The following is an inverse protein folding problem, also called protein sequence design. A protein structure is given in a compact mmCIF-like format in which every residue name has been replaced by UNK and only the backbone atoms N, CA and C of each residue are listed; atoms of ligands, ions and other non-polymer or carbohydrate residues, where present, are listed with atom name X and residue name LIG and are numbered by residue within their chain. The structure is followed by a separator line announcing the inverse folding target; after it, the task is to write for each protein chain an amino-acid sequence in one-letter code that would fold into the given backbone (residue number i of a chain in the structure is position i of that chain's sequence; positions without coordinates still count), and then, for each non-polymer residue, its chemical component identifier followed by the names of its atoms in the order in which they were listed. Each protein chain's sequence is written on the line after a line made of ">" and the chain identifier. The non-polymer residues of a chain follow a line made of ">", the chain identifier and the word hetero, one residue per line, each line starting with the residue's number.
data_IF_801089946891
#
_entry.id   IF_801089946891
#
_cell.length_a   1.000
_cell.length_b   1.000
_cell.length_c   1.000
_cell.angle_alpha   90.00
_cell.angle_beta   90.00
_cell.angle_gamma   90.00
#
_symmetry.space_group_name_H-M   'P 1'
#
loop_
_entity.id
_entity.type
_entity.pdbx_description
1 polymer ?
#
# COMPACT_ATOMS: atom_id res chain seq x y z
N UNK A 1 13.00 17.68 15.40
CA UNK A 1 11.88 18.68 15.48
C UNK A 1 10.73 18.66 14.32
N UNK A 2 9.81 18.28 14.64
CA UNK A 2 9.11 18.83 13.94
C UNK A 2 8.20 20.38 13.97
N UNK A 3 7.76 20.82 12.61
CA UNK A 3 7.05 21.99 13.05
C UNK A 3 5.75 21.90 12.61
N UNK A 4 4.87 22.84 13.13
CA UNK A 4 3.41 22.58 12.44
C UNK A 4 3.17 23.64 11.24
N UNK A 5 2.91 23.68 10.39
CA UNK A 5 2.78 24.37 9.28
C UNK A 5 1.16 23.79 8.81
N UNK A 6 0.81 25.67 8.28
CA UNK A 6 -0.44 25.32 7.41
C UNK A 6 -0.31 25.88 5.90
N UNK A 7 -0.46 24.44 5.06
CA UNK A 7 -0.68 24.92 3.42
C UNK A 7 -1.84 24.58 2.97
N UNK A 8 -1.95 25.63 1.94
CA UNK A 8 -3.03 25.62 0.58
C UNK A 8 -2.14 24.59 -0.31
N UNK A 9 -2.63 23.16 -0.46
CA UNK A 9 -2.94 22.44 -1.43
C UNK A 9 -3.71 21.90 -2.58
N UNK A 10 -3.57 21.82 -3.59
CA UNK A 10 -4.44 21.16 -4.36
C UNK A 10 -5.30 19.77 -4.16
N UNK A 11 -6.53 20.24 -4.37
CA UNK A 11 -7.87 19.05 -3.72
C UNK A 11 -6.80 17.47 -3.69
N UNK A 12 -6.52 17.47 -5.02
CA UNK A 12 -5.78 16.09 -5.56
C UNK A 12 -5.11 15.53 -4.53
N UNK A 13 -4.51 16.53 -4.26
CA UNK A 13 -2.86 15.77 -3.17
C UNK A 13 -3.51 15.38 -2.02
N UNK A 14 -4.29 16.31 -1.74
CA UNK A 14 -5.50 15.77 -0.12
C UNK A 14 -5.82 14.30 0.02
N UNK A 15 -6.48 13.63 -1.74
CA UNK A 15 -7.31 12.58 -2.05
C UNK A 15 -5.95 11.82 -1.94
N UNK A 16 -4.55 12.26 -2.24
CA UNK A 16 -3.71 11.04 -2.72
C UNK A 16 -3.04 10.82 -1.23
N UNK A 17 -3.12 11.74 -0.10
CA UNK A 17 -2.91 11.84 0.89
C UNK A 17 -3.90 10.87 1.67
N UNK A 18 -4.95 10.65 1.63
CA UNK A 18 -6.03 10.13 2.20
C UNK A 18 -5.83 8.45 1.39
N UNK A 19 -5.58 8.69 0.39
CA UNK A 19 -5.06 7.11 -0.23
C UNK A 19 -4.09 6.70 0.15
N UNK A 20 -2.51 6.92 0.90
CA UNK A 20 -1.86 6.57 1.76
C UNK A 20 -1.99 6.31 3.07
N UNK A 21 -3.01 7.24 3.75
CA UNK A 21 -3.46 6.84 5.01
C UNK A 21 -4.06 5.14 4.86
N UNK A 22 -5.35 5.37 4.10
CA UNK A 22 -6.01 4.25 4.21
C UNK A 22 -5.28 2.65 3.71
N UNK A 23 -4.12 3.11 2.99
CA UNK A 23 -3.07 1.83 2.26
C UNK A 23 -2.22 1.69 3.30
N UNK A 24 -1.76 2.61 4.27
CA UNK A 24 -0.95 2.07 5.42
C UNK A 24 0.39 2.43 5.21
N UNK A 25 0.63 3.40 3.91
CA UNK A 25 1.85 3.50 3.56
C UNK A 25 1.99 5.11 4.35
N UNK A 26 1.14 6.07 4.70
CA UNK A 26 1.60 6.75 5.78
C UNK A 26 0.91 6.65 6.95
N UNK A 27 1.56 7.22 8.21
CA UNK A 27 0.64 7.27 9.60
C UNK A 27 -0.23 8.31 9.82
N UNK A 28 -0.16 9.43 8.68
CA UNK A 28 -1.22 10.63 9.07
C UNK A 28 -1.34 11.21 7.51
N UNK A 29 -2.24 12.09 7.81
CA UNK A 29 -2.22 13.26 5.98
C UNK A 29 -0.28 13.87 6.53
N UNK A 30 -0.33 14.37 7.40
CA UNK A 30 1.07 15.06 7.67
C UNK A 30 1.89 14.38 6.80
N UNK A 31 1.89 13.20 7.60
CA UNK A 31 3.32 12.43 7.09
C UNK A 31 3.47 11.97 5.65
N UNK A 32 1.73 11.61 4.99
CA UNK A 32 1.74 11.33 4.04
C UNK A 32 2.54 12.63 3.14
N UNK A 33 2.06 14.12 3.32
CA UNK A 33 2.62 15.23 2.90
C UNK A 33 4.33 15.27 3.08
N UNK A 34 4.56 14.99 4.14
CA UNK A 34 6.08 14.68 4.11
C UNK A 34 7.18 13.71 3.06
N UNK A 35 6.62 12.66 2.93
CA UNK A 35 6.64 11.50 2.00
C UNK A 35 6.68 11.97 0.64
N UNK A 36 5.46 13.04 0.21
CA UNK A 36 5.25 13.62 -0.74
C UNK A 36 6.69 14.54 -1.16
N UNK A 37 6.76 15.44 -0.26
CA UNK A 37 7.82 16.37 -0.57
C UNK A 37 9.33 15.57 -0.49
N UNK A 38 9.42 14.99 0.28
CA UNK A 38 10.80 14.23 0.44
C UNK A 38 11.18 12.39 -1.21
N UNK A 39 10.18 12.17 -1.79
CA UNK A 39 10.37 11.68 -2.52
C UNK A 39 9.90 11.67 -4.23
N UNK A 40 8.93 12.99 -3.92
CA UNK A 40 8.32 13.60 -4.97
C UNK A 40 6.76 12.87 -5.24
N UNK A 41 5.73 13.67 -6.12
CA UNK A 41 5.06 13.22 -6.30
C UNK A 41 4.68 11.84 -7.57
N UNK A 42 5.78 11.43 -8.19
CA UNK A 42 5.52 10.81 -9.29
C UNK A 42 5.81 9.34 -8.60
N UNK A 43 6.85 9.52 -7.93
CA UNK A 43 7.31 7.82 -7.10
C UNK A 43 5.90 7.66 -5.92
N UNK A 44 5.56 8.88 -5.23
CA UNK A 44 4.43 8.13 -4.93
C UNK A 44 2.90 7.85 -5.12
N UNK A 45 2.83 8.38 -6.68
CA UNK A 45 2.14 8.25 -7.15
C UNK A 45 1.66 6.60 -7.19
N UNK A 46 2.97 5.99 -7.74
CA UNK A 46 3.64 4.42 -8.29
C UNK A 46 3.44 3.78 -7.06
N UNK A 47 3.50 4.06 -5.81
CA UNK A 47 3.73 3.23 -4.78
C UNK A 47 2.21 3.33 -4.77
N UNK A 48 1.27 4.43 -4.37
CA UNK A 48 -0.24 4.44 -4.58
C UNK A 48 -0.42 3.08 -5.54
N UNK A 49 -0.68 3.14 -6.48
CA UNK A 49 -1.39 2.39 -7.84
C UNK A 49 -0.87 1.22 -7.18
N UNK A 50 0.61 0.87 -7.13
CA UNK A 50 0.82 -0.67 -6.88
C UNK A 50 0.42 -1.60 -5.56
N UNK A 51 -0.06 -0.61 -4.35
CA UNK A 51 -1.05 -0.69 -3.38
C UNK A 51 -2.78 -1.09 -3.15
N UNK A 52 -3.06 -0.07 -4.38
CA UNK A 52 -4.43 -0.36 -5.47
C UNK A 52 -4.43 -1.87 -5.81
N UNK A 53 -3.77 -2.18 -6.84
CA UNK A 53 -3.42 -3.40 -7.06
C UNK A 53 -3.81 -4.57 -6.52
N UNK A 54 -2.45 -4.48 -5.67
CA UNK A 54 -2.69 -5.61 -4.54
C UNK A 54 -3.55 -5.60 -3.63
N UNK A 55 -4.55 -4.66 -3.16
CA UNK A 55 -5.25 -4.96 -2.64
C UNK A 55 -6.89 -5.21 -3.55
N UNK A 56 -6.66 -5.09 -4.81
CA UNK A 56 -7.94 -5.18 -5.51
C UNK A 56 -7.45 -6.85 -6.10
N UNK A 57 -6.45 -7.71 -6.08
CA UNK A 57 -5.87 -9.08 -5.90
C UNK A 57 -6.17 -9.67 -4.75
N UNK A 58 -5.45 -9.08 -3.42
CA UNK A 58 -6.34 -9.77 -2.76
C UNK A 58 -7.98 -9.94 -2.55
N UNK A 59 -8.76 -9.22 -2.66
CA UNK A 59 -10.25 -9.24 -2.69
C UNK A 59 -10.59 -10.00 -3.86
N UNK A 60 -10.46 -10.31 -4.65
CA UNK A 60 -10.36 -11.69 -5.66
C UNK A 60 -10.18 -12.85 -5.06
N UNK A 61 -8.81 -12.87 -4.80
CA UNK A 61 -8.87 -14.32 -4.09
C UNK A 61 -9.63 -14.18 -2.84
N UNK A 62 -10.24 -13.41 -1.87
CA UNK A 62 -10.80 -13.65 -0.75
C UNK A 62 -12.37 -14.30 -1.28
N UNK A 63 -12.65 -13.10 -2.47
CA UNK A 63 -14.21 -13.76 -2.75
C UNK A 63 -14.22 -15.21 -3.37
N UNK A 64 -12.69 -15.74 -4.20
CA UNK A 64 -12.48 -16.82 -4.63
C UNK A 64 -12.81 -18.23 -3.40
N UNK A 65 -12.62 -17.35 -1.98
CA UNK A 65 -12.77 -18.19 -0.97
C UNK A 65 -11.26 -18.78 -0.34
N UNK A 66 -9.95 -18.23 -0.98
CA UNK A 66 -9.14 -18.94 -0.56
C UNK A 66 -8.58 -17.78 0.70
N UNK A 67 -7.66 -18.83 1.25
CA UNK A 67 -8.26 -18.86 2.96
C UNK A 67 -6.39 -18.89 3.05
N UNK A 68 -5.74 -18.19 3.67
CA UNK A 68 -3.97 -17.78 4.20
C UNK A 68 -4.11 -19.04 4.88
N UNK A 69 -3.48 -20.26 4.87
CA UNK A 69 -3.10 -21.74 5.34
C UNK A 69 -1.64 -21.26 5.71
N UNK A 70 -1.08 -20.78 6.80
CA UNK A 70 -0.22 -21.47 7.33
C UNK A 70 0.43 -22.57 7.83
N UNK A 71 2.30 -23.20 7.13
CA UNK A 71 2.50 -24.01 7.79
C UNK A 71 2.57 -25.17 6.48
N UNK A 72 2.15 -25.25 5.35
CA UNK A 72 1.83 -26.10 4.45
C UNK A 72 2.74 -26.44 3.14
N UNK A 73 4.17 -25.19 3.20
CA UNK A 73 5.16 -24.78 2.58
C UNK A 73 5.97 -26.40 2.19
N UNK A 74 6.42 -26.93 3.10
CA UNK A 74 7.48 -27.98 2.95
C UNK A 74 6.49 -29.00 1.65
N UNK A 75 5.37 -28.92 2.30
CA UNK A 75 4.74 -29.95 1.33
C UNK A 75 4.72 -29.41 -0.07
N UNK A 76 3.97 -28.65 -0.25
CA UNK A 76 4.10 -27.73 -1.43
C UNK A 76 5.61 -28.29 -2.33
N UNK A 77 6.52 -27.65 -1.28
CA UNK A 77 7.69 -28.02 -2.14
C UNK A 77 8.16 -29.10 -2.06
N UNK A 78 7.95 -30.30 -1.71
CA UNK A 78 8.36 -31.56 -1.58
C UNK A 78 7.65 -32.15 -2.86
N UNK A 79 6.61 -31.88 -2.88
CA UNK A 79 5.55 -32.53 -4.20
C UNK A 79 5.96 -31.97 -6.03
N UNK A 80 6.73 -30.63 -5.82
CA UNK A 80 7.26 -29.93 -6.98
C UNK A 80 8.96 -30.28 -7.26
N UNK A 81 9.58 -30.84 -6.01
CA UNK A 81 10.64 -31.85 -6.52
C UNK A 81 10.56 -33.41 -6.73
N UNK A 82 9.64 -33.39 -6.38
CA UNK A 82 9.70 -35.18 -6.78
C UNK A 82 9.01 -35.09 -8.53
N UNK A 83 9.09 -34.28 -9.52
CA UNK A 83 9.11 -33.91 -10.51
C UNK A 83 10.33 -33.56 -11.55
#
# INVERSE_FOLDING_TARGET
>A
MSVSVSIKVRRELVELADKMVRYGIARSRSHAFNIMIEKGLKEVVREVEFWEDVLRRVEELERQGFRLRHGGLSRVLEEDRGR
#
